data_IF_891921822515
#
_entry.id   IF_891921822515
#
_cell.length_a   1.000
_cell.length_b   1.000
_cell.length_c   1.000
_cell.angle_alpha   90.00
_cell.angle_beta   90.00
_cell.angle_gamma   90.00
#
_symmetry.space_group_name_H-M   'P 1'
#
loop_
_entity.id
_entity.type
_entity.pdbx_description
1 polymer ?
#
# COMPACT_ATOMS: atom_id res chain seq x y z
N UNK A 1 2.35 -24.61 9.69
CA UNK A 1 0.94 -24.63 10.34
C UNK A 1 0.08 -24.03 9.68
N UNK A 2 -1.40 -24.71 9.35
CA UNK A 2 -2.01 -24.27 8.42
C UNK A 2 -2.13 -22.22 8.15
N UNK A 3 -2.56 -21.97 6.53
CA UNK A 3 -2.60 -20.78 6.31
C UNK A 3 -3.76 -20.00 7.30
N UNK A 4 -2.76 -18.81 7.68
CA UNK A 4 -3.74 -17.73 9.00
C UNK A 4 -4.20 -17.05 7.44
N UNK A 5 -5.60 -17.14 7.10
CA UNK A 5 -6.41 -15.98 6.28
C UNK A 5 -6.15 -14.66 6.56
N UNK A 6 -5.26 -13.98 6.96
CA UNK A 6 -5.42 -12.65 7.52
C UNK A 6 -6.08 -11.61 7.06
N UNK A 7 -5.86 -11.79 5.48
CA UNK A 7 -6.37 -10.85 4.56
C UNK A 7 -7.96 -11.34 3.30
N UNK A 8 -8.17 -12.18 4.13
CA UNK A 8 -9.36 -13.03 3.39
C UNK A 8 -10.84 -12.18 2.96
N UNK A 9 -10.79 -10.87 3.38
CA UNK A 9 -11.77 -10.22 2.88
C UNK A 9 -11.34 -9.32 1.71
N UNK A 10 -10.46 -8.82 2.11
CA UNK A 10 -9.54 -8.48 1.01
C UNK A 10 -9.32 -9.24 -0.75
N UNK A 11 -8.50 -10.25 -0.36
CA UNK A 11 -8.90 -11.57 -1.56
C UNK A 11 -10.40 -11.68 -2.02
N UNK A 12 -11.91 -11.85 -1.18
CA UNK A 12 -12.83 -12.03 -1.71
C UNK A 12 -13.30 -10.47 -2.31
N UNK A 13 -12.62 -9.22 -2.40
CA UNK A 13 -13.05 -8.18 -2.71
C UNK A 13 -12.24 -7.97 -4.23
N UNK A 14 -10.87 -8.84 -4.16
CA UNK A 14 -10.29 -8.77 -5.42
C UNK A 14 -11.12 -9.69 -6.68
N UNK A 15 -11.28 -10.94 -5.96
CA UNK A 15 -11.71 -11.92 -6.72
C UNK A 15 -12.75 -11.65 -7.01
N UNK A 16 -14.04 -10.92 -6.64
CA UNK A 16 -15.22 -10.48 -7.15
C UNK A 16 -15.00 -9.18 -8.11
N UNK A 17 -14.19 -8.01 -7.87
CA UNK A 17 -13.76 -7.70 -9.33
C UNK A 17 -13.56 -7.87 -10.28
N UNK A 18 -12.33 -9.22 -10.12
CA UNK A 18 -11.98 -10.00 -11.25
C UNK A 18 -12.90 -10.35 -11.99
N UNK A 19 -13.97 -11.42 -11.03
CA UNK A 19 -14.97 -11.98 -11.85
C UNK A 19 -15.64 -11.40 -12.75
N UNK A 20 -16.10 -10.13 -12.20
CA UNK A 20 -16.89 -8.94 -12.97
C UNK A 20 -16.32 -8.05 -14.41
N UNK A 21 -15.08 -7.98 -14.34
CA UNK A 21 -14.66 -7.23 -15.30
C UNK A 21 -12.83 -8.06 -15.68
N UNK A 22 -12.21 -9.24 -15.29
CA UNK A 22 -11.01 -9.55 -15.32
C UNK A 22 -10.14 -8.38 -14.73
N UNK A 23 -9.32 -8.18 -15.35
CA UNK A 23 -7.44 -7.65 -14.92
C UNK A 23 -8.29 -5.77 -14.61
N UNK A 24 -8.97 -5.49 -15.64
CA UNK A 24 -9.87 -4.51 -15.53
C UNK A 24 -10.30 -4.27 -14.02
N UNK A 25 -11.14 -4.82 -13.54
CA UNK A 25 -11.88 -4.79 -11.86
C UNK A 25 -11.27 -4.89 -10.86
N UNK A 26 -9.84 -5.54 -11.15
CA UNK A 26 -9.07 -4.92 -9.95
C UNK A 26 -8.10 -3.38 -10.37
N UNK A 27 -7.96 -3.62 -11.16
CA UNK A 27 -7.16 -1.89 -11.48
C UNK A 27 -8.38 -0.92 -11.11
N UNK A 28 -9.95 -0.87 -11.14
CA UNK A 28 -11.09 0.01 -10.89
C UNK A 28 -10.52 0.03 -9.59
N UNK A 29 -11.28 -0.86 -9.14
CA UNK A 29 -10.94 -1.06 -7.76
C UNK A 29 -9.90 -0.56 -6.75
N UNK A 30 -8.72 -0.46 -7.58
CA UNK A 30 -7.19 -0.44 -6.72
C UNK A 30 -7.72 1.25 -6.74
N UNK A 31 -7.85 2.10 -8.26
CA UNK A 31 -7.97 3.34 -8.69
C UNK A 31 -8.84 4.08 -7.74
N UNK A 32 -9.68 3.36 -7.47
CA UNK A 32 -11.15 3.49 -6.62
C UNK A 32 -10.62 4.11 -5.20
N UNK A 33 -9.96 3.05 -4.81
CA UNK A 33 -9.13 2.82 -3.37
C UNK A 33 -8.33 4.40 -3.17
N UNK A 34 -7.51 4.25 -4.06
CA UNK A 34 -5.94 5.37 -4.54
C UNK A 34 -7.06 6.25 -4.34
N UNK A 35 -7.93 6.63 -5.25
CA UNK A 35 -8.43 8.18 -5.55
C UNK A 35 -9.91 8.47 -4.28
N UNK A 36 -10.27 7.65 -3.80
CA UNK A 36 -11.15 7.98 -2.25
C UNK A 36 -10.51 8.18 -0.96
N UNK A 37 -9.23 7.72 -0.98
CA UNK A 37 -8.06 7.93 -0.16
C UNK A 37 -7.62 9.43 -0.41
N UNK A 38 -7.63 9.73 -1.84
CA UNK A 38 -7.02 11.11 -1.58
C UNK A 38 -7.95 12.21 -1.30
N UNK A 39 -8.85 11.90 -2.05
CA UNK A 39 -10.59 12.84 -1.87
C UNK A 39 -10.35 13.01 0.00
N UNK A 40 -9.97 12.18 0.40
CA UNK A 40 -10.73 11.78 1.63
C UNK A 40 -9.14 12.91 2.64
N UNK A 41 -8.12 12.78 1.87
CA UNK A 41 -7.12 13.48 2.62
C UNK A 41 -6.99 15.31 2.19
N UNK A 42 -7.52 15.35 0.98
CA UNK A 42 -7.85 16.55 0.34
C UNK A 42 -8.73 17.30 1.05
N UNK A 43 -10.43 16.83 1.30
CA UNK A 43 -10.92 17.49 2.06
C UNK A 43 -10.62 17.58 3.93
N UNK A 44 -9.66 16.86 4.07
CA UNK A 44 -9.01 17.43 5.69
C UNK A 44 -8.58 18.27 5.29
N UNK A 45 -7.53 17.89 4.92
CA UNK A 45 -6.91 19.47 4.13
C UNK A 45 -7.05 20.49 4.06
N UNK A 46 -7.84 20.68 3.48
CA UNK A 46 -8.81 21.88 2.86
C UNK A 46 -9.30 22.53 3.84
N UNK A 47 -10.25 21.47 4.92
CA UNK A 47 -10.99 21.50 6.22
C UNK A 47 -10.29 22.22 7.39
N UNK A 48 -9.28 21.86 7.61
CA UNK A 48 -7.96 22.44 8.54
C UNK A 48 -6.97 23.91 7.89
N UNK A 49 -6.89 23.89 6.69
CA UNK A 49 -6.42 25.74 6.34
C UNK A 49 -7.25 26.39 5.88
N UNK A 50 -8.45 25.82 5.42
CA UNK A 50 -9.31 27.06 4.35
C UNK A 50 -9.13 27.46 3.35
N UNK A 51 -7.98 26.59 2.61
CA UNK A 51 -6.89 27.19 1.53
C UNK A 51 -7.10 25.84 0.38
N UNK A 52 -8.49 25.73 -0.10
CA UNK A 52 -8.70 24.65 -1.15
C UNK A 52 -7.64 24.42 -2.37
N UNK A 53 -6.99 25.38 -3.04
CA UNK A 53 -6.16 25.26 -3.90
C UNK A 53 -4.32 24.86 -3.26
N UNK A 54 -4.42 25.65 -1.73
CA UNK A 54 -3.06 24.93 -1.58
C UNK A 54 -2.92 23.28 -0.71
N UNK A 55 -4.37 22.94 -0.23
CA UNK A 55 -4.67 21.49 -0.09
C UNK A 55 -4.79 20.77 -1.20
N UNK A 56 -5.20 21.20 -2.20
CA UNK A 56 -5.20 20.30 -3.47
C UNK A 56 -3.45 19.75 -3.95
N UNK A 57 -2.70 20.41 -3.89
CA UNK A 57 -0.92 21.19 -4.06
C UNK A 57 -0.55 20.17 -2.97
N UNK A 58 -0.41 20.18 -1.70
CA UNK A 58 -0.12 19.00 -1.00
C UNK A 58 -0.37 17.52 -1.11
N UNK A 59 -2.44 17.99 -1.66
CA UNK A 59 -2.27 16.15 -1.69
C UNK A 59 -2.11 15.82 -2.89
N UNK A 60 -1.84 16.61 -3.91
CA UNK A 60 -1.40 15.68 -5.30
C UNK A 60 0.20 15.25 -4.94
N UNK A 61 1.15 16.06 -3.89
CA UNK A 61 2.43 15.83 -3.79
C UNK A 61 2.22 14.44 -2.61
N UNK A 62 1.44 14.49 -1.96
CA UNK A 62 1.25 13.11 -1.08
C UNK A 62 0.97 12.25 -1.40
N UNK A 63 0.39 11.94 -2.81
CA UNK A 63 -0.01 10.90 -3.55
C UNK A 63 1.40 10.97 -4.62
N UNK A 64 1.61 11.49 -4.91
CA UNK A 64 2.96 11.41 -5.66
C UNK A 64 3.64 10.45 -5.04
N UNK A 65 4.11 11.25 -4.01
CA UNK A 65 5.51 10.28 -2.35
C UNK A 65 4.47 9.22 -2.78
N UNK A 66 3.09 8.44 -2.43
CA UNK A 66 2.34 7.44 -1.82
C UNK A 66 2.45 6.66 -3.09
N UNK A 67 2.52 7.15 -4.37
CA UNK A 67 2.32 6.21 -5.36
C UNK A 67 3.76 5.16 -5.50
N UNK A 68 4.87 5.51 -4.89
CA UNK A 68 5.85 4.23 -4.39
C UNK A 68 5.66 3.20 -4.29
N UNK A 69 4.00 3.03 -3.73
CA UNK A 69 3.61 1.80 -3.42
C UNK A 69 2.75 1.53 -3.23
N UNK A 70 1.63 2.44 -4.71
CA UNK A 70 0.57 1.31 -5.22
C UNK A 70 0.66 0.44 -6.11
N UNK A 71 0.27 -0.71 -5.13
CA UNK A 71 0.32 -2.58 -5.94
C UNK A 71 -0.86 -2.73 -5.91
N UNK A 72 -0.95 -3.51 -7.15
CA UNK A 72 -2.81 -4.21 -6.48
C UNK A 72 -2.76 -4.83 -5.74
N UNK A 73 -2.71 -4.60 -4.27
CA UNK A 73 -2.29 -5.39 -3.24
C UNK A 73 -3.13 -5.18 -1.62
N UNK A 74 -3.51 -5.36 -0.69
CA UNK A 74 -4.67 -5.53 0.25
C UNK A 74 -4.28 -4.40 1.14
N UNK A 75 -2.84 -3.42 1.02
CA UNK A 75 -2.48 -2.47 1.62
C UNK A 75 -3.30 -1.39 1.33
N UNK A 76 -3.89 -1.27 0.24
CA UNK A 76 -4.66 -0.32 -0.43
C UNK A 76 -6.06 0.27 0.50
N UNK A 77 -6.40 -0.69 0.99
CA UNK A 77 -7.51 -0.86 1.81
C UNK A 77 -7.03 0.01 3.06
N UNK A 78 -5.89 -0.44 3.74
CA UNK A 78 -5.32 0.26 4.50
C UNK A 78 -5.23 1.21 4.43
N UNK A 79 -4.76 2.25 3.50
CA UNK A 79 -4.46 3.81 3.10
C UNK A 79 -6.20 4.32 3.37
N UNK A 80 -6.56 3.83 2.91
CA UNK A 80 -8.18 4.33 2.48
C UNK A 80 -8.75 4.64 4.22
N UNK A 81 -8.37 3.43 5.17
CA UNK A 81 -8.57 3.25 6.50
C UNK A 81 -8.07 4.05 7.56
N UNK A 82 -7.03 4.51 7.14
CA UNK A 82 -5.95 5.40 7.42
C UNK A 82 -6.75 6.98 7.69
N UNK A 83 -6.96 7.33 6.56
CA UNK A 83 -7.75 8.41 6.00
C UNK A 83 -9.20 8.47 6.96
N UNK A 84 -9.61 7.46 6.29
CA UNK A 84 -11.24 8.15 7.16
C UNK A 84 -11.15 7.65 9.30
N UNK A 85 -9.64 6.87 9.00
CA UNK A 85 -9.70 6.60 10.98
C UNK A 85 -9.27 8.21 11.29
N UNK A 86 -7.93 8.39 10.64
CA UNK A 86 -7.96 10.20 11.06
C UNK A 86 -9.13 11.45 10.85
N UNK A 87 -9.47 11.13 10.22
CA UNK A 87 -10.63 11.89 9.89
C UNK A 87 -11.87 11.82 11.19
N UNK A 88 -11.72 10.96 11.79
CA UNK A 88 -12.67 10.12 12.78
C UNK A 88 -12.26 10.23 13.98
N UNK A 89 -11.09 10.67 14.23
CA UNK A 89 -10.61 11.09 15.66
C UNK A 89 -10.34 12.47 15.59
N UNK A 90 -9.99 13.31 14.46
CA UNK A 90 -10.32 14.47 14.15
C UNK A 90 -11.38 15.32 14.75
N UNK A 91 -12.51 14.36 14.31
CA UNK A 91 -13.87 15.01 14.24
C UNK A 91 -14.32 15.00 15.75
N UNK A 92 -13.57 13.76 16.48
CA UNK A 92 -13.56 13.48 18.20
C UNK A 92 -13.20 14.62 18.78
N UNK A 93 -11.96 14.98 18.25
CA UNK A 93 -11.11 16.06 19.33
C UNK A 93 -11.38 17.24 19.15
N UNK A 94 -12.30 17.79 17.77
CA UNK A 94 -12.70 19.11 17.73
C UNK A 94 -14.44 19.00 18.29
N UNK A 95 -14.79 18.08 19.03
CA UNK A 95 -16.03 17.92 19.59
C UNK A 95 -17.03 17.19 19.34
N UNK A 96 -16.77 16.48 18.04
CA UNK A 96 -18.10 15.58 17.37
C UNK A 96 -17.88 14.17 17.81
N UNK A 97 -18.74 14.42 19.50
CA UNK A 97 -18.36 13.01 20.33
C UNK A 97 -19.26 11.75 20.02
N UNK A 98 -19.80 12.20 19.48
CA UNK A 98 -21.35 10.93 18.83
C UNK A 98 -20.59 10.04 17.70
N UNK A 99 -19.27 10.58 17.42
CA UNK A 99 -18.57 9.70 16.37
C UNK A 99 -17.85 8.30 16.65
N UNK A 100 -18.12 8.48 17.84
CA UNK A 100 -16.98 7.31 18.22
C UNK A 100 -17.11 5.99 17.84
N UNK A 101 -18.64 5.79 18.23
CA UNK A 101 -19.12 4.16 17.51
C UNK A 101 -18.44 4.12 16.32
N UNK A 102 -18.11 4.91 15.17
CA UNK A 102 -17.47 4.66 13.67
C UNK A 102 -15.94 4.02 14.12
N UNK A 103 -15.15 4.03 14.81
CA UNK A 103 -14.17 3.71 15.12
C UNK A 103 -14.07 1.70 15.10
N UNK A 104 -14.91 1.33 16.13
CA UNK A 104 -14.95 -0.29 16.42
C UNK A 104 -15.23 -0.63 14.73
N UNK A 105 -16.45 -0.16 13.97
CA UNK A 105 -16.71 -0.73 13.01
C UNK A 105 -15.53 -0.62 12.32
N UNK A 106 -14.72 0.61 11.78
CA UNK A 106 -13.77 0.95 11.09
C UNK A 106 -12.17 -0.16 11.11
N UNK A 107 -12.71 -0.48 12.12
CA UNK A 107 -11.20 -1.55 12.73
C UNK A 107 -12.06 -2.97 12.67
N UNK A 108 -13.07 -3.32 12.82
CA UNK A 108 -13.85 -4.23 12.63
C UNK A 108 -13.60 -5.34 10.86
N UNK A 109 -13.55 -3.76 10.07
CA UNK A 109 -13.34 -4.08 8.83
C UNK A 109 -12.04 -4.01 8.26
N UNK A 110 -11.17 -3.46 9.46
CA UNK A 110 -9.36 -3.09 8.72
C UNK A 110 -9.00 -4.63 9.18
N UNK A 111 -9.37 -5.20 10.36
CA UNK A 111 -8.64 -6.37 10.75
C UNK A 111 -8.95 -7.61 9.93
N UNK A 112 -10.15 -7.71 8.86
CA UNK A 112 -10.34 -8.54 8.06
C UNK A 112 -9.82 -8.15 6.83
N UNK A 113 -9.91 -7.25 6.49
CA UNK A 113 -8.69 -6.82 4.87
C UNK A 113 -7.47 -6.57 4.87
N UNK A 114 -6.86 -6.18 6.10
CA UNK A 114 -5.63 -6.48 6.01
C UNK A 114 -4.62 -5.91 7.47
N UNK A 115 -3.50 -7.00 6.98
CA UNK A 115 -2.79 -6.86 8.62
C UNK A 115 -1.98 -5.60 9.24
N UNK A 116 -2.00 -4.35 8.74
CA UNK A 116 -1.33 -3.20 8.94
C UNK A 116 -2.99 -2.46 9.93
N UNK A 117 -3.62 -2.99 10.16
CA UNK A 117 -4.69 -2.67 11.35
C UNK A 117 -4.04 -1.83 12.68
N UNK A 118 -3.08 -2.89 12.93
CA UNK A 118 -2.01 -1.99 14.21
C UNK A 118 -1.78 -0.36 13.88
N UNK A 119 -1.42 -0.29 12.48
CA UNK A 119 -1.61 1.27 12.41
C UNK A 119 -2.64 2.59 13.32
N UNK A 120 -3.61 1.79 12.80
CA UNK A 120 -4.70 2.80 13.49
C UNK A 120 -4.98 3.01 15.21
N UNK A 121 -4.11 1.82 15.88
CA UNK A 121 -3.53 1.69 17.04
C UNK A 121 -2.59 3.10 17.41
N UNK A 122 -1.71 2.74 17.00
CA UNK A 122 -0.34 4.07 16.86
C UNK A 122 -0.98 5.30 16.35
N UNK A 123 -1.79 5.92 15.73
CA UNK A 123 -2.41 7.08 15.25
C UNK A 123 -3.40 6.88 16.85
N UNK A 124 -4.12 6.38 17.07
CA UNK A 124 -5.25 6.08 18.32
C UNK A 124 -4.31 6.71 19.44
N UNK A 125 -3.44 6.01 19.88
CA UNK A 125 -2.24 6.49 20.52
C UNK A 125 -1.72 7.85 20.66
N UNK A 126 -1.26 8.44 19.45
CA UNK A 126 -0.96 9.70 19.38
C UNK A 126 -2.15 10.76 19.84
N UNK A 127 -3.21 10.37 19.54
CA UNK A 127 -4.72 11.69 19.64
C UNK A 127 -4.56 11.57 21.29
N UNK A 128 -4.80 10.27 21.48
CA UNK A 128 -4.72 9.58 23.25
C UNK A 128 -3.92 10.68 24.00
N UNK A 129 -2.06 10.50 23.61
CA UNK A 129 -1.55 11.26 24.37
C UNK A 129 -1.68 12.89 24.24
N UNK A 130 -2.19 13.26 22.87
CA UNK A 130 -2.59 14.68 22.56
C UNK A 130 -3.13 15.19 23.59
N UNK A 131 -4.53 14.46 23.93
CA UNK A 131 -5.70 14.73 24.94
C UNK A 131 -5.32 14.81 26.14
N UNK A 132 -4.45 13.68 26.60
CA UNK A 132 -4.07 13.80 28.05
C UNK A 132 -2.59 14.58 28.37
N UNK A 133 -2.14 15.01 27.29
CA UNK A 133 -1.16 16.16 27.76
C UNK A 133 -1.25 17.63 27.53
N UNK A 134 -2.44 18.12 26.95
CA UNK A 134 -3.24 19.01 26.63
C UNK A 134 -4.26 19.16 28.51
N UNK A 135 -4.91 17.76 28.54
CA UNK A 135 -6.09 18.06 29.50
C UNK A 135 -5.09 18.20 31.03
N UNK A 136 -4.17 17.49 31.00
CA UNK A 136 -3.45 17.12 32.60
C UNK A 136 -2.10 17.86 32.35
N UNK A 137 -1.19 18.29 31.54
CA UNK A 137 0.44 19.33 31.51
C UNK A 137 -0.42 20.21 31.08
N UNK A 138 -0.86 20.50 30.34
CA UNK A 138 -0.85 22.05 29.45
C UNK A 138 -2.11 22.83 30.83
N UNK A 139 -3.24 21.58 30.92
CA UNK A 139 -4.87 22.34 31.72
C UNK A 139 -5.88 23.15 31.09
N UNK A 140 -5.48 22.59 29.15
CA UNK A 140 -6.47 23.03 28.96
C UNK A 140 -7.99 22.62 28.84
N UNK A 141 -8.36 23.97 28.32
CA UNK A 141 -10.09 23.31 28.20
C UNK A 141 -10.06 22.44 26.91
N UNK A 142 -10.95 21.34 27.49
CA UNK A 142 -11.20 20.20 26.45
C UNK A 142 -12.47 19.90 26.21
N UNK A 143 -13.27 20.00 24.80
CA UNK A 143 -14.54 19.36 24.26
C UNK A 143 -14.92 18.50 25.68
N UNK A 144 -16.20 18.27 26.39
CA UNK A 144 -16.94 17.69 27.17
C UNK A 144 -17.48 16.43 26.63
N UNK A 145 -16.35 14.85 26.83
CA UNK A 145 -16.76 13.78 26.63
C UNK A 145 -15.79 13.63 25.63
N UNK A 146 -14.71 14.09 25.12
CA UNK A 146 -13.63 14.20 24.11
C UNK A 146 -12.83 12.59 24.78
N UNK A 147 -11.89 12.60 25.95
CA UNK A 147 -11.98 11.32 26.98
C UNK A 147 -12.47 10.06 26.92
N UNK A 148 -13.95 10.51 26.49
CA UNK A 148 -14.38 9.21 26.91
C UNK A 148 -14.66 8.70 25.66
N UNK A 149 -14.67 9.25 24.71
CA UNK A 149 -14.72 8.83 22.94
C UNK A 149 -13.67 7.97 22.96
N UNK A 150 -12.76 8.81 22.76
CA UNK A 150 -11.18 8.09 22.72
C UNK A 150 -11.09 6.92 23.32
N UNK A 151 -11.57 6.91 24.81
CA UNK A 151 -11.62 5.46 25.61
C UNK A 151 -12.54 4.67 24.82
N UNK A 152 -13.67 5.13 25.07
CA UNK A 152 -14.16 3.62 24.55
C UNK A 152 -14.26 3.27 23.20
N UNK A 153 -13.98 4.23 21.75
CA UNK A 153 -13.48 4.15 20.76
C UNK A 153 -12.45 3.57 20.91
N UNK A 154 -11.30 3.26 21.54
CA UNK A 154 -9.93 2.36 21.23
C UNK A 154 -10.39 1.00 22.20
N UNK A 155 -11.04 1.01 23.03
CA UNK A 155 -11.46 0.00 23.97
C UNK A 155 -12.37 -0.86 23.34
N UNK A 156 -13.14 -0.78 22.36
CA UNK A 156 -14.19 -1.09 21.97
C UNK A 156 -13.44 -1.77 20.14
N UNK A 157 -12.37 -0.90 19.68
CA UNK A 157 -11.70 -1.27 18.57
C UNK A 157 -10.70 -2.25 18.58
N UNK A 158 -9.83 -2.08 20.15
CA UNK A 158 -9.26 -3.23 20.29
C UNK A 158 -9.91 -4.44 20.39
N UNK A 159 -11.41 -4.64 21.21
CA UNK A 159 -11.95 -5.98 21.52
C UNK A 159 -12.35 -6.54 19.84
N UNK A 160 -13.12 -5.22 18.86
CA UNK A 160 -13.06 -6.03 17.84
C UNK A 160 -12.26 -6.63 17.02
N UNK A 161 -10.83 -6.74 17.47
CA UNK A 161 -9.66 -7.10 16.97
C UNK A 161 -9.72 -8.53 17.00
N UNK A 162 -10.40 -9.30 18.00
CA UNK A 162 -10.87 -10.22 17.73
C UNK A 162 -11.83 -10.89 16.91
N UNK A 163 -12.77 -10.48 16.63
CA UNK A 163 -13.43 -10.63 15.35
C UNK A 163 -13.15 -10.77 13.94
N UNK A 164 -11.95 -12.03 13.57
CA UNK A 164 -11.54 -12.69 12.22
C UNK A 164 -11.12 -14.32 12.87
N UNK A 165 -11.51 -14.76 11.50
CA UNK A 165 -11.17 -16.59 11.18
C UNK A 165 -10.15 -16.88 12.54
N UNK A 166 -8.90 -15.98 12.55
CA UNK A 166 -7.77 -16.23 13.16
C UNK A 166 -7.68 -15.72 14.57
N UNK A 167 -8.78 -15.14 14.88
CA UNK A 167 -8.91 -14.59 16.83
C UNK A 167 -7.63 -13.42 17.08
N UNK A 168 -7.73 -13.35 18.43
CA UNK A 168 -6.45 -13.17 18.66
C UNK A 168 -4.84 -13.57 18.36
N UNK A 169 -4.94 -14.71 17.97
CA UNK A 169 -3.62 -15.08 17.54
C UNK A 169 -2.71 -13.94 15.95
N UNK A 170 -3.96 -13.47 15.51
CA UNK A 170 -3.67 -12.33 14.42
C UNK A 170 -2.61 -11.44 15.04
N UNK A 171 -2.90 -11.12 16.06
CA UNK A 171 -1.60 -10.06 16.73
C UNK A 171 -0.25 -10.51 16.50
N UNK A 172 0.19 -11.72 16.95
CA UNK A 172 1.17 -12.89 16.89
C UNK A 172 1.72 -12.72 15.60
N UNK A 173 0.66 -13.01 14.47
CA UNK A 173 1.39 -13.43 12.89
C UNK A 173 1.49 -12.20 12.51
N UNK A 174 0.85 -10.61 12.98
CA UNK A 174 1.15 -9.42 12.61
C UNK A 174 3.06 -8.58 12.91
N UNK A 175 2.78 -9.54 14.61
CA UNK A 175 3.96 -8.45 15.10
C UNK A 175 5.19 -9.53 14.56
N UNK A 176 5.17 -10.75 14.87
CA UNK A 176 6.20 -11.97 14.15
C UNK A 176 6.73 -11.32 12.95
N UNK A 177 6.25 -11.28 12.00
CA UNK A 177 6.82 -11.27 10.57
C UNK A 177 7.59 -9.70 10.65
N UNK A 178 6.92 -8.84 11.17
CA UNK A 178 7.98 -7.68 11.26
C UNK A 178 9.09 -7.69 12.20
N UNK A 179 9.21 -9.17 12.77
CA UNK A 179 10.56 -9.52 13.99
C UNK A 179 11.58 -10.14 12.91
N UNK A 180 11.21 -10.81 11.71
CA UNK A 180 11.97 -11.74 10.95
C UNK A 180 12.85 -11.25 10.07
N UNK A 181 13.96 -10.62 10.11
CA UNK A 181 14.97 -10.48 9.93
C UNK A 181 15.45 -10.85 8.40
N UNK A 182 15.95 -12.22 8.36
CA UNK A 182 15.68 -12.74 6.94
C UNK A 182 14.68 -12.08 5.64
N UNK A 183 13.60 -12.25 6.12
CA UNK A 183 12.35 -12.01 5.11
C UNK A 183 12.11 -10.55 5.05
N UNK A 184 12.49 -10.09 5.98
CA UNK A 184 12.49 -9.12 5.84
C UNK A 184 13.77 -8.23 5.04
N UNK A 185 14.99 -7.98 5.04
CA UNK A 185 16.09 -8.13 4.86
C UNK A 185 16.07 -8.25 2.89
N UNK A 186 15.20 -9.44 2.41
CA UNK A 186 15.11 -9.87 1.11
C UNK A 186 14.05 -9.34 0.63
N UNK A 187 13.40 -8.35 0.68
CA UNK A 187 11.73 -7.82 0.44
C UNK A 187 12.56 -6.31 0.56
N UNK A 188 12.59 -6.10 -0.92
CA UNK A 188 13.05 -4.49 -1.26
C UNK A 188 11.97 -3.39 -0.74
N UNK A 189 10.61 -3.65 -0.49
CA UNK A 189 9.61 -2.66 0.34
C UNK A 189 9.99 -2.17 1.94
N UNK A 190 11.05 -3.48 2.30
CA UNK A 190 11.39 -3.13 3.92
C UNK A 190 12.46 -1.93 3.99
N UNK A 191 13.38 -1.71 2.47
CA UNK A 191 14.36 -1.11 2.66
C UNK A 191 14.26 0.30 2.54
N UNK A 192 15.06 1.24 2.85
CA UNK A 192 15.56 2.57 3.58
C UNK A 192 14.96 3.09 1.91
N UNK A 193 14.48 4.15 1.69
CA UNK A 193 14.45 5.08 0.23
C UNK A 193 15.18 5.19 -0.17
N UNK A 194 16.12 5.32 -1.48
CA UNK A 194 16.75 5.72 -1.97
C UNK A 194 16.66 6.73 -3.07
N UNK A 195 17.40 7.78 -2.24
CA UNK A 195 17.02 9.40 -2.56
C UNK A 195 17.42 9.67 -3.91
N UNK A 196 18.88 8.84 -4.46
CA UNK A 196 19.50 8.89 -5.54
C UNK A 196 18.49 7.99 -7.02
N UNK A 197 17.41 7.30 -6.48
CA UNK A 197 16.01 7.32 -7.55
C UNK A 197 14.99 8.38 -7.52
N UNK A 198 15.11 8.69 -9.02
CA UNK A 198 14.06 9.95 -9.22
C UNK A 198 12.83 9.47 -9.06
N UNK A 199 12.38 8.07 -8.71
CA UNK A 199 10.70 8.02 -8.06
C UNK A 199 10.52 8.28 -6.88
N UNK A 200 11.50 8.29 -5.84
CA UNK A 200 11.43 8.70 -4.20
C UNK A 200 11.48 10.52 -4.63
N UNK A 201 11.91 10.92 -5.27
CA UNK A 201 11.60 12.71 -5.09
C UNK A 201 10.08 13.73 -4.44
N UNK A 202 9.35 12.80 -4.89
CA UNK A 202 7.82 13.50 -4.61
C UNK A 202 8.19 13.48 -3.00
N UNK A 203 8.12 12.36 -2.41
CA UNK A 203 8.99 12.04 -0.54
C UNK A 203 9.66 12.95 -0.33
N UNK A 204 10.83 13.05 -0.46
CA UNK A 204 11.81 13.92 -0.41
C UNK A 204 11.29 15.49 -0.76
N UNK A 205 10.28 15.64 -1.50
CA UNK A 205 9.80 17.28 -1.62
C UNK A 205 9.08 17.63 -0.69
N UNK A 206 8.30 16.08 -0.13
CA UNK A 206 7.05 16.46 0.73
C UNK A 206 8.32 16.89 1.71
N UNK A 207 9.41 16.02 2.61
CA UNK A 207 10.30 16.06 3.89
C UNK A 207 10.59 17.44 3.89
N UNK A 208 10.71 18.01 2.91
CA UNK A 208 11.57 19.63 3.12
C UNK A 208 10.12 20.81 2.64
N UNK A 209 9.30 20.13 2.12
CA UNK A 209 8.25 20.88 2.06
C UNK A 209 7.76 21.18 3.72
N UNK A 210 7.74 20.32 4.24
CA UNK A 210 7.07 20.17 5.62
C UNK A 210 7.77 20.53 6.87
N UNK A 211 9.71 20.87 6.52
CA UNK A 211 10.37 20.88 7.51
C UNK A 211 10.62 22.65 7.32
N UNK A 212 10.34 22.90 5.74
CA UNK A 212 10.34 24.54 5.20
C UNK A 212 9.32 25.00 6.02
N UNK A 213 7.82 24.79 6.03
CA UNK A 213 6.90 24.85 6.75
C UNK A 213 6.92 25.09 8.19
N UNK A 214 7.39 24.13 8.63
CA UNK A 214 7.72 24.20 10.42
C UNK A 214 8.48 25.36 10.84
N UNK A 215 9.62 25.37 10.09
CA UNK A 215 10.11 26.39 10.24
C UNK A 215 9.76 27.82 9.61
N UNK A 216 9.42 28.03 8.64
CA UNK A 216 8.79 29.08 8.33
C UNK A 216 7.32 29.95 9.01
N UNK A 217 6.34 29.18 9.16
CA UNK A 217 5.10 28.97 9.75
C UNK A 217 5.17 29.25 11.42
N UNK A 218 6.30 28.87 11.94
CA UNK A 218 6.37 28.15 13.69
C UNK A 218 5.32 28.10 14.31
N UNK A 219 4.41 27.03 13.77
CA UNK A 219 2.97 26.68 13.88
C UNK A 219 3.38 26.34 15.50
N UNK A 220 2.47 26.56 16.07
CA UNK A 220 1.99 25.76 17.65
C UNK A 220 1.50 24.26 17.14
N UNK A 221 2.52 23.34 16.54
CA UNK A 221 1.48 21.80 16.89
C UNK A 221 1.27 21.42 17.84
N UNK A 222 0.23 20.93 18.25
CA UNK A 222 -0.23 19.91 18.87
C UNK A 222 0.32 18.43 19.43
N UNK A 223 0.67 17.94 20.27
CA UNK A 223 1.31 17.05 20.33
C UNK A 223 0.95 15.48 19.66
N UNK A 224 -0.15 15.51 19.35
CA UNK A 224 -0.92 14.84 18.11
C UNK A 224 -0.24 14.43 17.15
N UNK A 225 0.12 16.10 16.27
CA UNK A 225 0.37 16.81 15.25
C UNK A 225 1.97 15.86 15.01
N UNK A 226 2.64 16.36 15.95
CA UNK A 226 4.19 16.06 16.49
C UNK A 226 4.33 14.55 16.57
N UNK A 227 3.90 14.01 17.33
CA UNK A 227 3.98 12.54 17.24
C UNK A 227 3.92 11.90 16.12
N UNK A 228 2.54 11.93 15.68
CA UNK A 228 2.60 11.57 13.91
C UNK A 228 2.98 12.33 12.68
N UNK A 229 3.71 13.19 12.50
CA UNK A 229 5.04 13.75 11.91
C UNK A 229 6.15 13.12 11.90
N UNK A 230 6.28 13.12 13.55
CA UNK A 230 7.96 12.60 13.32
C UNK A 230 8.16 11.35 13.29
N UNK A 231 6.65 10.80 13.86
CA UNK A 231 7.02 8.99 14.02
C UNK A 231 6.90 8.52 12.74
N UNK A 232 5.85 8.84 12.04
CA UNK A 232 5.16 8.25 10.53
C UNK A 232 6.59 8.31 9.49
N UNK A 233 7.11 9.92 10.04
CA UNK A 233 8.48 10.06 9.31
C UNK A 233 9.50 9.59 9.20
N UNK A 234 9.92 8.88 10.47
CA UNK A 234 11.27 8.16 11.07
C UNK A 234 10.79 6.34 10.42
N UNK A 235 9.59 6.24 10.66
CA UNK A 235 8.84 4.90 10.11
C UNK A 235 9.05 4.82 8.82
N UNK A 236 8.81 5.75 8.06
CA UNK A 236 8.99 6.07 5.95
C UNK A 236 10.38 5.79 6.15
N UNK A 237 10.76 6.85 6.55
CA UNK A 237 12.76 6.98 6.31
C UNK A 237 12.90 5.03 6.46
N UNK A 238 12.60 4.58 8.02
CA UNK A 238 13.27 3.15 7.40
C UNK A 238 13.06 2.49 6.64
N UNK A 239 11.81 2.51 6.18
CA UNK A 239 11.34 2.00 5.13
C UNK A 239 10.32 2.31 4.19
N UNK A 240 10.45 2.14 2.55
CA UNK A 240 9.23 2.70 1.91
C UNK A 240 7.92 2.48 2.26
N UNK A 241 7.44 1.13 2.32
CA UNK A 241 6.36 0.83 2.56
C UNK A 241 5.18 1.97 4.01
N UNK A 242 6.01 2.44 4.53
CA UNK A 242 5.57 3.79 5.22
C UNK A 242 4.93 5.38 4.98
N UNK A 243 5.95 5.73 3.41
CA UNK A 243 5.82 6.56 2.80
C UNK A 243 4.60 6.92 2.65
N UNK A 244 3.42 6.01 1.97
CA UNK A 244 2.56 6.40 1.93
C UNK A 244 1.20 6.47 3.32
N UNK A 245 1.68 6.21 4.55
CA UNK A 245 0.85 6.55 5.58
C UNK A 245 1.66 7.66 6.72
N UNK A 246 2.71 7.70 6.26
CA UNK A 246 3.41 9.30 6.22
C UNK A 246 2.43 10.24 5.13
N UNK A 247 2.60 10.03 3.93
CA UNK A 247 1.83 10.84 3.32
C UNK A 247 0.80 11.59 3.66
N UNK A 248 -0.30 10.49 3.66
CA UNK A 248 -1.55 10.66 4.07
C UNK A 248 -1.97 11.36 5.47
N UNK A 249 -0.91 10.69 6.72
CA UNK A 249 -1.24 11.57 7.45
C UNK A 249 -0.83 12.86 7.64
N UNK A 250 0.36 13.00 7.32
CA UNK A 250 1.11 14.43 7.46
C UNK A 250 0.71 15.77 6.44
N UNK A 251 -0.28 15.38 5.28
CA UNK A 251 -0.35 16.06 4.32
C UNK A 251 -1.71 17.15 5.00
N UNK A 252 -2.59 16.84 5.73
CA UNK A 252 -3.98 17.50 6.61
C UNK A 252 -2.90 18.03 7.42
N UNK A 253 -1.80 17.92 7.91
CA UNK A 253 -1.03 18.74 9.05
C UNK A 253 -0.34 19.58 8.33
N UNK A 254 0.35 19.28 7.63
CA UNK A 254 1.17 20.60 6.70
C UNK A 254 0.57 21.79 6.00
N UNK A 255 -0.82 21.22 5.52
CA UNK A 255 -1.88 22.15 5.29
C UNK A 255 -2.01 23.12 6.08
N UNK A 256 -2.12 22.41 7.34
CA UNK A 256 -2.69 23.29 8.44
C UNK A 256 -1.85 24.62 8.82
N UNK A 257 -0.69 24.34 8.29
CA UNK A 257 0.50 25.16 8.64
C UNK A 257 0.71 26.49 7.24
N UNK A 258 0.30 26.37 6.73
CA UNK A 258 0.31 27.03 5.43
C UNK A 258 -0.32 28.84 5.52
N UNK A 259 -1.65 29.00 6.72
CA UNK A 259 -2.04 30.31 6.91
C UNK A 259 -0.94 31.36 7.57
N UNK A 260 -0.26 30.68 8.77
CA UNK A 260 1.07 31.38 8.99
C UNK A 260 2.02 31.65 8.42
N UNK A 261 2.14 31.19 7.12
CA UNK A 261 3.18 31.60 5.90
C UNK A 261 2.55 32.88 4.70
N UNK A 262 1.21 32.21 4.18
CA UNK A 262 0.68 32.94 3.61
C UNK A 262 0.25 34.92 3.76
N UNK A 263 0.37 34.59 5.24
CA UNK A 263 -0.26 36.28 5.65
C UNK A 263 0.41 37.40 5.84
N UNK A 264 1.85 37.09 5.24
CA UNK A 264 3.13 38.39 4.92
C UNK A 264 3.89 38.59 3.98
N UNK A 265 2.95 38.65 2.65
CA UNK A 265 3.49 38.71 1.52
C UNK A 265 2.40 39.48 0.36
N UNK A 266 3.02 40.61 -0.11
CA UNK A 266 2.15 40.77 -1.05
C UNK A 266 1.77 39.89 -2.22
N UNK A 267 2.05 38.93 -2.66
CA UNK A 267 1.91 37.75 -3.54
C UNK A 267 1.05 36.95 -2.95
N UNK A 268 0.68 36.80 -1.23
CA UNK A 268 -0.05 36.36 -0.50
C UNK A 268 -0.91 36.86 -0.59
N UNK A 269 -1.43 38.21 -0.94
CA UNK A 269 -2.61 38.88 -0.76
C UNK A 269 -3.60 38.52 -2.30
N UNK A 270 -2.90 38.30 -3.27
CA UNK A 270 -3.24 38.09 -4.59
C UNK A 270 -4.06 36.34 -4.76
N UNK A 271 -3.03 35.19 -3.91
CA UNK A 271 -3.42 34.19 -4.07
C UNK A 271 -4.28 33.54 -2.94
N UNK A 272 -4.71 34.85 -2.11
CA UNK A 272 -5.56 34.83 -0.68
C UNK A 272 -7.08 35.07 -1.88
N UNK A 273 -7.18 35.73 -2.87
CA UNK A 273 -8.30 35.61 -3.59
C UNK A 273 -8.95 34.63 -4.45
N UNK A 274 -7.57 34.23 -4.55
CA UNK A 274 -7.77 32.85 -5.75
C UNK A 274 -8.05 31.81 -4.86
N UNK A 275 -7.90 31.14 -3.35
CA UNK A 275 -8.33 30.59 -2.16
C UNK A 275 -9.56 31.00 -2.13
N UNK A 276 -9.95 32.22 -1.62
CA UNK A 276 -11.26 32.75 -1.38
C UNK A 276 -12.59 32.44 -2.48
N UNK A 277 -12.05 32.75 -4.08
CA UNK A 277 -12.99 32.04 -4.94
C UNK A 277 -12.98 30.79 -5.20
N UNK A 278 -11.71 29.75 -4.85
CA UNK A 278 -12.07 28.14 -5.06
C UNK A 278 -12.75 27.77 -3.67
N UNK A 279 -12.95 28.46 -2.54
CA UNK A 279 -13.49 28.17 -1.25
C UNK A 279 -15.34 28.36 -1.73
N UNK A 280 -15.26 29.40 -2.30
CA UNK A 280 -16.61 29.86 -2.46
C UNK A 280 -17.38 28.78 -3.12
N UNK A 281 -16.61 28.78 -4.47
CA UNK A 281 -17.24 27.73 -6.01
C UNK A 281 -16.76 26.01 -5.19
N UNK A 282 -16.26 25.59 -4.10
CA UNK A 282 -16.12 24.18 -3.42
C UNK A 282 -17.45 23.95 -2.10
N UNK A 283 -17.66 25.16 -1.72
CA UNK A 283 -18.99 25.26 -1.08
C UNK A 283 -19.89 25.21 -1.78
N UNK A 284 -20.50 26.12 -2.93
CA UNK A 284 -21.39 26.12 -4.07
C UNK A 284 -21.87 24.62 -4.29
N UNK A 285 -20.72 23.97 -5.06
CA UNK A 285 -20.88 22.39 -5.31
C UNK A 285 -20.31 21.49 -4.33
N UNK A 286 -20.64 22.21 -2.83
CA UNK A 286 -20.93 20.77 -2.26
C UNK A 286 -19.67 20.27 -1.35
N UNK A 287 -18.37 20.44 -2.24
CA UNK A 287 -17.22 19.80 -2.47
C UNK A 287 -17.01 18.91 -3.22
N UNK A 288 -17.64 18.95 -4.08
CA UNK A 288 -17.58 18.47 -5.72
C UNK A 288 -16.83 19.18 -7.12
N UNK A 289 -16.48 19.92 -6.61
CA UNK A 289 -15.52 20.49 -7.64
C UNK A 289 -14.45 20.10 -8.32
N UNK A 290 -13.47 19.73 -7.69
CA UNK A 290 -12.68 18.48 -8.29
C UNK A 290 -13.55 17.19 -9.05
N UNK A 291 -14.27 16.37 -8.40
CA UNK A 291 -14.54 15.07 -8.83
C UNK A 291 -15.37 15.10 -10.68
N UNK A 292 -15.98 16.81 -10.46
CA UNK A 292 -16.56 17.70 -11.51
C UNK A 292 -15.32 17.55 -12.58
N UNK A 293 -14.42 18.49 -12.08
CA UNK A 293 -13.55 18.92 -13.24
C UNK A 293 -12.84 18.02 -13.97
N UNK A 294 -12.82 16.97 -12.90
CA UNK A 294 -11.83 15.07 -13.26
C UNK A 294 -12.71 14.34 -14.28
N UNK A 295 -13.99 14.18 -13.93
CA UNK A 295 -14.81 13.79 -14.66
C UNK A 295 -14.90 14.46 -16.55
N UNK A 296 -15.22 15.62 -16.38
CA UNK A 296 -15.57 16.21 -17.66
C UNK A 296 -13.75 16.64 -18.37
N UNK A 297 -12.81 16.68 -17.45
CA UNK A 297 -11.39 16.22 -18.66
C UNK A 297 -11.03 14.91 -18.76
N UNK A 298 -11.74 13.71 -18.26
CA UNK A 298 -11.80 12.59 -18.68
C UNK A 298 -12.34 12.40 -19.85
N UNK A 299 -14.31 12.85 -19.78
CA UNK A 299 -14.89 13.08 -20.99
C UNK A 299 -14.25 13.63 -22.24
N UNK A 300 -13.46 14.66 -22.04
CA UNK A 300 -12.61 15.63 -22.87
C UNK A 300 -11.92 14.90 -23.71
N UNK A 301 -10.72 13.77 -23.03
CA UNK A 301 -9.40 13.34 -23.19
C UNK A 301 -10.47 11.80 -23.94
N UNK A 302 -11.58 11.37 -23.65
CA UNK A 302 -11.74 10.71 -24.60
C UNK A 302 -12.86 10.99 -25.84
N UNK A 303 -12.84 12.32 -25.67
CA UNK A 303 -13.91 12.71 -26.93
C UNK A 303 -13.08 13.09 -28.01
N UNK A 304 -11.24 13.81 -27.43
CA UNK A 304 -10.29 14.01 -28.24
C UNK A 304 -9.75 12.66 -28.64
N UNK A 305 -10.05 11.32 -28.62
CA UNK A 305 -9.08 10.10 -28.84
C UNK A 305 -7.96 10.54 -28.15
N UNK A 306 -7.96 10.83 -26.89
CA UNK A 306 -6.25 10.64 -26.23
C UNK A 306 -6.40 9.34 -25.89
N UNK A 307 -5.18 8.76 -25.81
CA UNK A 307 -4.77 7.52 -25.05
C UNK A 307 -4.75 7.45 -24.05
N UNK A 308 -5.61 7.24 -22.96
CA UNK A 308 -5.48 7.22 -21.47
C UNK A 308 -4.74 6.47 -21.48
N UNK A 309 -4.14 5.59 -21.50
CA UNK A 309 -3.26 4.62 -21.16
C UNK A 309 -1.98 5.03 -21.99
N UNK A 310 -0.99 4.69 -21.70
CA UNK A 310 0.18 5.10 -22.35
C UNK A 310 0.61 3.64 -22.69
N UNK A 311 0.14 2.57 -22.66
CA UNK A 311 0.20 1.38 -22.78
C UNK A 311 -0.74 0.57 -24.10
N UNK A 312 -0.62 0.41 -24.91
CA UNK A 312 -1.94 -0.05 -26.30
C UNK A 312 -2.15 -1.34 -26.01
N UNK A 313 -2.28 -1.70 -24.59
CA UNK A 313 -2.40 -3.16 -24.71
C UNK A 313 -3.72 -3.61 -23.25
N UNK A 314 -3.85 -2.35 -23.08
CA UNK A 314 -5.01 -2.45 -21.68
C UNK A 314 -4.01 -3.22 -20.61
N UNK A 315 -5.15 -3.88 -19.56
CA UNK A 315 -4.32 -4.35 -18.27
C UNK A 315 -4.09 -5.89 -18.50
N UNK A 316 -2.75 -5.78 -19.46
CA UNK A 316 -2.35 -7.40 -18.97
C UNK A 316 -0.92 -7.17 -18.68
N UNK A 317 -0.52 -8.68 -18.79
CA UNK A 317 0.74 -9.37 -18.18
C UNK A 317 1.70 -8.48 -19.62
N UNK A 318 2.56 -8.05 -19.54
CA UNK A 318 3.84 -7.94 -20.32
C UNK A 318 4.60 -9.00 -20.83
N UNK A 319 4.67 -9.57 -22.06
CA UNK A 319 5.73 -10.83 -21.98
C UNK A 319 6.80 -10.68 -22.27
N UNK A 320 7.55 -9.62 -21.97
CA UNK A 320 8.44 -9.09 -22.15
C UNK A 320 9.42 -9.69 -20.61
N UNK A 321 7.99 -10.07 -19.55
CA UNK A 321 8.37 -9.31 -17.98
C UNK A 321 8.17 -10.82 -17.34
N UNK A 322 6.98 -11.59 -18.07
CA UNK A 322 6.08 -12.81 -17.34
C UNK A 322 6.08 -13.42 -18.96
N UNK A 323 6.05 -15.42 -18.25
CA UNK A 323 6.65 -16.07 -18.85
C UNK A 323 4.78 -16.60 -20.04
N UNK A 324 4.67 -15.35 -20.48
CA UNK A 324 3.41 -15.15 -21.21
C UNK A 324 3.07 -16.51 -22.18
N UNK A 325 4.39 -16.87 -23.13
CA UNK A 325 3.93 -18.19 -23.99
C UNK A 325 4.77 -19.17 -23.40
N UNK A 326 5.52 -18.95 -22.57
CA UNK A 326 5.33 -20.63 -21.94
C UNK A 326 4.35 -20.80 -21.01
N UNK A 327 4.15 -20.13 -21.12
CA UNK A 327 2.73 -20.96 -19.52
C UNK A 327 1.23 -21.08 -20.51
N UNK A 328 0.95 -19.99 -21.64
CA UNK A 328 0.15 -20.75 -23.31
C UNK A 328 0.31 -21.74 -23.74
N UNK A 329 1.85 -22.25 -23.40
CA UNK A 329 2.14 -23.83 -24.37
C UNK A 329 1.64 -24.65 -23.40
N UNK A 330 2.48 -24.26 -21.65
CA UNK A 330 2.10 -25.46 -20.74
C UNK A 330 0.66 -25.79 -20.82
N UNK A 331 -0.42 -24.33 -20.92
CA UNK A 331 -2.20 -24.69 -20.93
C UNK A 331 -1.93 -25.92 -21.45
N UNK A 332 -1.81 -25.89 -22.95
CA UNK A 332 -1.67 -27.03 -23.63
C UNK A 332 -0.86 -28.37 -23.95
N UNK A 333 -0.40 -28.38 -22.54
CA UNK A 333 0.73 -29.37 -22.29
C UNK A 333 0.74 -29.81 -20.80
N UNK A 334 0.15 -29.90 -20.10
CA UNK A 334 0.01 -29.53 -18.33
C UNK A 334 1.17 -30.58 -18.24
N UNK A 335 2.40 -30.19 -17.18
CA UNK A 335 3.49 -30.79 -16.74
C UNK A 335 2.82 -31.90 -16.15
N UNK A 336 3.50 -33.34 -16.15
CA UNK A 336 2.97 -34.18 -15.20
C UNK A 336 4.47 -34.33 -14.28
N UNK A 337 4.13 -33.90 -12.88
CA UNK A 337 4.95 -33.89 -11.81
C UNK A 337 5.02 -32.53 -10.85
N UNK A 338 5.99 -32.35 -10.28
CA UNK A 338 6.25 -30.87 -9.95
C UNK A 338 7.12 -30.37 -10.61
N UNK A 339 7.04 -28.44 -10.62
CA UNK A 339 7.71 -27.61 -11.08
C UNK A 339 8.06 -27.18 -10.36
N UNK A 340 9.55 -26.62 -10.46
CA UNK A 340 10.41 -25.14 -10.03
C UNK A 340 10.22 -24.48 -10.91
N UNK A 341 9.65 -22.99 -10.07
CA UNK A 341 9.33 -22.07 -11.12
C UNK A 341 10.38 -21.05 -10.49
N UNK A 342 10.70 -19.99 -11.12
CA UNK A 342 10.77 -18.48 -11.01
C UNK A 342 10.21 -17.60 -10.03
N UNK A 343 11.00 -17.69 -9.17
CA UNK A 343 10.09 -17.14 -7.44
C UNK A 343 9.01 -15.78 -8.31
N UNK A 344 9.84 -14.66 -9.35
CA UNK A 344 8.76 -13.98 -9.45
C UNK A 344 7.65 -13.67 -10.53
N UNK A 345 7.83 -14.96 -10.84
CA UNK A 345 6.45 -15.85 -11.77
C UNK A 345 5.16 -16.42 -10.92
N UNK A 346 6.27 -16.78 -9.71
CA UNK A 346 5.05 -17.90 -9.14
C UNK A 346 3.93 -18.03 -9.33
N UNK A 347 3.29 -16.55 -8.83
CA UNK A 347 1.66 -15.74 -8.76
C UNK A 347 1.16 -15.59 -9.85
N UNK A 348 1.82 -15.46 -10.87
CA UNK A 348 1.19 -15.72 -12.43
C UNK A 348 0.87 -16.73 -13.01
N UNK A 349 2.10 -18.20 -12.74
CA UNK A 349 1.79 -19.18 -13.04
C UNK A 349 0.28 -19.64 -12.55
N UNK A 350 0.34 -19.79 -11.11
CA UNK A 350 -0.95 -19.54 -10.05
C UNK A 350 -2.21 -18.94 -10.81
N UNK A 351 -2.08 -17.83 -11.02
CA UNK A 351 -3.31 -17.34 -11.95
C UNK A 351 -3.74 -18.02 -12.97
N UNK A 352 -2.67 -18.51 -13.50
CA UNK A 352 -3.15 -19.01 -15.36
C UNK A 352 -3.31 -20.67 -14.89
N UNK A 353 -2.81 -21.68 -13.98
CA UNK A 353 -2.53 -22.88 -14.39
C UNK A 353 -3.24 -23.55 -12.73
N UNK A 354 -3.99 -22.87 -12.22
CA UNK A 354 -4.25 -23.29 -10.95
C UNK A 354 -5.43 -23.88 -10.96
N UNK A 355 -5.63 -25.07 -10.65
CA UNK A 355 -5.46 -26.00 -9.56
C UNK A 355 -3.94 -27.23 -10.62
N UNK A 356 -4.51 -27.23 -11.51
CA UNK A 356 -3.54 -28.23 -12.41
C UNK A 356 -1.95 -28.06 -12.31
N UNK A 357 -1.23 -27.20 -12.08
CA UNK A 357 -0.02 -26.71 -11.85
C UNK A 357 0.41 -26.21 -10.02
N UNK A 358 1.02 -26.99 -9.78
CA UNK A 358 1.44 -26.42 -8.51
C UNK A 358 2.50 -25.94 -8.29
N UNK A 359 3.17 -24.36 -7.96
CA UNK A 359 4.20 -23.80 -7.77
C UNK A 359 5.33 -24.30 -6.99
N UNK A 360 6.46 -24.35 -7.13
CA UNK A 360 7.53 -24.36 -6.44
C UNK A 360 7.41 -23.45 -4.99
N UNK A 361 7.37 -22.10 -5.70
CA UNK A 361 7.50 -20.86 -4.57
C UNK A 361 6.74 -19.75 -5.47
N UNK A 362 5.93 -18.82 -4.86
CA UNK A 362 5.53 -17.57 -4.99
C UNK A 362 5.72 -16.18 -4.28
N UNK A 363 5.70 -15.27 -4.49
CA UNK A 363 5.68 -13.69 -3.55
C UNK A 363 5.08 -13.86 -2.36
N UNK A 364 4.33 -15.27 -1.38
CA UNK A 364 3.67 -15.17 -0.27
C UNK A 364 4.72 -16.18 0.26
N UNK A 365 6.19 -15.42 0.71
CA UNK A 365 7.38 -16.04 1.36
C UNK A 365 6.78 -15.89 2.60
N UNK A 366 6.26 -15.54 3.33
CA UNK A 366 5.29 -15.62 4.74
C UNK A 366 4.70 -17.08 4.93
N UNK A 367 4.46 -17.50 4.17
CA UNK A 367 3.40 -19.04 4.21
C UNK A 367 4.92 -19.94 3.58
N UNK A 368 5.34 -20.20 2.93
CA UNK A 368 6.54 -21.06 2.49
C UNK A 368 7.63 -20.90 3.95
N UNK A 369 7.93 -19.82 4.41
CA UNK A 369 8.61 -19.90 5.65
C UNK A 369 10.26 -19.47 5.27
N UNK A 370 11.75 -19.61 6.18
CA UNK A 370 12.59 -19.09 5.84
C UNK A 370 13.46 -20.33 5.35
N UNK A 371 13.02 -21.71 5.71
CA UNK A 371 13.65 -23.06 5.29
C UNK A 371 12.98 -23.72 4.03
N UNK A 372 12.31 -23.14 3.39
CA UNK A 372 12.05 -23.06 1.81
C UNK A 372 12.69 -22.19 1.10
N UNK A 373 12.41 -21.03 1.69
CA UNK A 373 13.52 -19.66 0.80
C UNK A 373 14.52 -20.27 0.74
N UNK A 374 15.34 -20.65 1.95
CA UNK A 374 17.62 -21.00 2.04
C UNK A 374 17.30 -22.14 0.96
N UNK A 375 16.56 -23.40 1.24
CA UNK A 375 16.58 -24.13 -0.63
C UNK A 375 16.21 -23.61 -2.03
N UNK A 376 15.04 -22.86 -2.24
CA UNK A 376 14.98 -22.16 -3.14
C UNK A 376 16.26 -21.43 -3.67
N UNK A 377 16.77 -20.76 -2.56
CA UNK A 377 18.21 -19.29 -2.64
C UNK A 377 19.36 -20.21 -2.91
N UNK A 378 19.45 -21.70 -2.32
CA UNK A 378 20.61 -22.68 -2.69
C UNK A 378 20.49 -23.08 -4.14
N UNK A 379 19.49 -23.33 -4.66
CA UNK A 379 18.94 -23.68 -6.19
C UNK A 379 19.44 -22.67 -6.98
N UNK A 380 18.94 -21.64 -6.73
CA UNK A 380 19.30 -20.34 -8.12
C UNK A 380 20.47 -19.80 -7.86
N UNK A 381 21.26 -20.16 -6.92
CA UNK A 381 22.51 -19.58 -6.65
C UNK A 381 23.72 -20.82 -7.13
N UNK A 382 23.25 -21.88 -7.67
CA UNK A 382 24.14 -22.60 -7.37
C UNK A 382 25.38 -23.74 -6.23
N UNK A 383 24.54 -23.22 -5.29
CA UNK A 383 25.53 -23.44 -4.13
C UNK A 383 25.44 -24.85 -3.80
N UNK A 384 26.51 -25.57 -2.88
CA UNK A 384 26.96 -26.56 -2.75
C UNK A 384 25.53 -27.77 -2.69
N UNK A 385 25.14 -28.60 -3.30
CA UNK A 385 23.96 -29.70 -2.94
C UNK A 385 22.57 -29.12 -3.19
N UNK A 386 22.77 -28.38 -4.45
CA UNK A 386 21.14 -27.40 -4.98
C UNK A 386 20.58 -28.81 -6.00
N UNK A 387 21.37 -29.92 -6.70
CA UNK A 387 20.68 -30.92 -7.26
C UNK A 387 20.25 -31.71 -6.29
N UNK A 388 20.60 -31.78 -4.94
CA UNK A 388 20.12 -32.98 -3.68
C UNK A 388 18.39 -32.12 -3.60
N UNK A 389 18.45 -30.66 -3.24
CA UNK A 389 16.99 -29.82 -3.34
C UNK A 389 16.27 -30.31 -4.38
N UNK A 390 16.56 -30.10 -6.14
CA UNK A 390 15.47 -30.63 -6.64
C UNK A 390 14.99 -32.30 -6.60
N UNK A 391 16.18 -32.91 -6.37
CA UNK A 391 15.41 -34.60 -5.93
C UNK A 391 15.01 -34.70 -4.67
N UNK A 392 15.18 -34.13 -3.74
CA UNK A 392 14.13 -33.91 -2.26
C UNK A 392 12.98 -33.83 -2.52
N UNK A 393 12.47 -32.58 -3.84
CA UNK A 393 11.19 -32.97 -4.45
C UNK A 393 10.62 -33.32 -5.56
N UNK A 394 11.61 -34.02 -5.87
CA UNK A 394 11.03 -34.68 -7.15
C UNK A 394 10.74 -33.37 -8.11
N UNK A 395 11.64 -32.91 -8.77
CA UNK A 395 10.96 -31.70 -9.30
C UNK A 395 11.47 -32.41 -10.74
N UNK A 396 9.92 -32.72 -11.38
CA UNK A 396 10.23 -32.88 -12.79
C UNK A 396 10.52 -31.57 -13.97
N UNK A 397 9.99 -30.36 -13.67
CA UNK A 397 9.83 -29.31 -14.66
C UNK A 397 10.99 -28.39 -14.03
N UNK A 398 11.58 -27.45 -14.76
CA UNK A 398 11.93 -25.93 -14.36
C UNK A 398 11.57 -25.03 -15.41
N UNK A 399 10.70 -24.08 -15.04
CA UNK A 399 10.41 -22.83 -15.89
C UNK A 399 10.91 -21.18 -15.18
N UNK A 400 12.41 -21.38 -15.86
CA UNK A 400 13.31 -20.10 -15.61
C UNK A 400 13.53 -19.14 -16.73
N UNK A 401 14.12 -17.68 -16.32
CA UNK A 401 14.84 -16.94 -17.32
C UNK A 401 16.04 -17.86 -18.08
N UNK A 402 15.57 -17.72 -19.61
CA UNK A 402 17.34 -18.85 -20.26
C UNK A 402 18.23 -18.40 -19.82
N UNK A 403 18.91 -17.07 -19.46
CA UNK A 403 20.08 -16.22 -19.02
C UNK A 403 20.44 -16.32 -17.25
N UNK A 404 19.41 -17.46 -16.65
CA UNK A 404 19.03 -17.62 -15.36
C UNK A 404 20.66 -18.71 -14.84
N UNK A 405 21.20 -18.51 -14.37
CA UNK A 405 22.49 -19.37 -13.15
C UNK A 405 21.84 -21.32 -13.73
N UNK A 406 20.81 -21.42 -13.03
CA UNK A 406 19.99 -22.34 -13.24
C UNK A 406 19.71 -22.96 -14.42
N UNK A 407 19.27 -22.33 -15.61
CA UNK A 407 18.55 -22.81 -16.99
C UNK A 407 20.05 -23.14 -17.41
N UNK A 408 21.28 -22.52 -17.31
CA UNK A 408 22.34 -22.61 -18.07
C UNK A 408 23.14 -24.26 -17.58
N UNK A 409 23.11 -24.39 -16.04
CA UNK A 409 23.72 -25.84 -15.59
C UNK A 409 22.84 -26.26 -16.15
N UNK A 410 21.47 -26.92 -15.91
CA UNK A 410 20.41 -28.04 -16.56
C UNK A 410 20.67 -27.80 -18.13
N UNK A 411 21.25 -27.10 -18.66
CA UNK A 411 21.53 -27.22 -20.06
C UNK A 411 22.71 -28.53 -20.64
N UNK A 412 23.48 -28.23 -19.48
CA UNK A 412 24.81 -29.19 -19.23
C UNK A 412 24.52 -30.30 -19.13
N UNK A 413 23.53 -30.54 -18.32
CA UNK A 413 23.16 -31.99 -17.85
C UNK A 413 22.41 -32.40 -18.39
N UNK A 414 22.81 -33.90 -19.04
CA UNK A 414 21.81 -34.58 -20.04
C UNK A 414 20.98 -35.59 -19.47
N UNK A 415 20.62 -35.12 -18.01
CA UNK A 415 19.52 -35.80 -16.99
C UNK A 415 18.32 -34.39 -17.52
N UNK A 416 18.48 -33.72 -18.25
CA UNK A 416 17.48 -32.48 -18.62
C UNK A 416 17.55 -31.73 -20.05
N UNK A 417 15.97 -32.11 -20.79
CA UNK A 417 15.99 -31.62 -22.29
C UNK A 417 14.89 -30.65 -22.48
N UNK A 418 15.12 -29.38 -22.85
CA UNK A 418 15.00 -27.92 -23.18
C UNK A 418 13.54 -28.42 -23.91
N UNK A 419 12.27 -28.35 -23.53
CA UNK A 419 10.88 -28.80 -24.23
C UNK A 419 10.14 -27.48 -24.66
N UNK A 420 10.86 -26.11 -24.07
CA UNK A 420 10.27 -24.88 -24.74
C UNK A 420 11.32 -24.06 -24.05
N UNK A 421 11.62 -23.09 -25.47
CA UNK A 421 12.26 -21.82 -25.41
C UNK A 421 11.32 -20.39 -26.18
N UNK A 422 12.05 -18.77 -25.02
CA UNK A 422 11.26 -17.78 -26.09
C UNK A 422 12.39 -16.60 -25.41
N UNK A 423 12.37 -15.60 -25.82
CA UNK A 423 13.11 -14.76 -25.12
C UNK A 423 13.20 -14.50 -23.46
N UNK A 424 11.77 -14.83 -23.44
CA UNK A 424 11.62 -14.41 -21.54
C UNK A 424 12.15 -15.60 -20.42
N UNK A 425 11.43 -16.67 -21.59
CA UNK A 425 11.38 -18.01 -20.29
C UNK A 425 12.05 -19.32 -21.33
N UNK A 426 12.67 -20.66 -20.49
CA UNK A 426 12.82 -21.37 -20.69
C UNK A 426 12.00 -22.67 -19.62
N UNK A 427 11.18 -23.53 -20.46
CA UNK A 427 11.17 -24.99 -19.91
C UNK A 427 11.85 -26.35 -20.18
N UNK A 428 12.11 -26.52 -18.93
CA UNK A 428 13.27 -27.83 -19.28
C UNK A 428 12.42 -29.05 -18.30
N UNK A 429 12.93 -29.99 -18.86
CA UNK A 429 11.88 -31.30 -18.69
C UNK A 429 13.09 -32.46 -17.69
N UNK A 430 12.80 -33.07 -16.98
CA UNK A 430 14.08 -33.85 -16.75
C UNK A 430 13.87 -35.53 -17.13
N UNK A 431 15.05 -36.12 -17.64
CA UNK A 431 14.20 -37.03 -18.85
C UNK A 431 13.91 -38.13 -17.48
N UNK A 432 12.58 -39.10 -18.27
CA UNK A 432 12.47 -40.05 -17.15
C UNK A 432 13.21 -41.48 -16.97
#
# INVERSE_FOLDING_TARGET
>A
MPLTPHEWLSQVAFAASFRLLGLDGVVLLCALLIGLTFALVYRSAAARSGLPLAALAITLLAAAASSLHWLARPHLFTLLLVAVWTGLLDGIRNGQRTIWWALPLVMLLWVNLHGAFIFGFIIWLAYAAGWSWRRWVVHAEEPAGVGRSLALGGALSLAVTALNPVGLKLWATSLGYAGNAYLVGHTAEYLSPNFHDVSTWPFLLMILTGLWLVAAARPRLSLESALLLMGWLGLALVSVRHVPVFAIVSAPILTGCLPGVLQASAPGLAWQRREAGMARLEGGLRGHAWPIAVTLAAGLALAGSVPLTPFAGGNAFSPRVFPVQAVNWLESRPPTGRVFNYFPWGGYVLYRLWPDVRVFIDGQTDFYGEALTREYEQVITLSDGWEAVLEKYDVVWVLMPPDSGLARALHSDSAWSEVYADATAVVLERAP
#
